data_IF_918114607107
#
_entry.id   IF_918114607107
#
_cell.length_a   1.000
_cell.length_b   1.000
_cell.length_c   1.000
_cell.angle_alpha   90.00
_cell.angle_beta   90.00
_cell.angle_gamma   90.00
#
_symmetry.space_group_name_H-M   'P 1'
#
loop_
_entity.id
_entity.type
_entity.pdbx_description
1 polymer ?
#
# COMPACT_ATOMS: atom_id res chain seq x y z
N UNK A 1 9.09 8.87 10.65
CA UNK A 1 8.96 7.32 11.31
C UNK A 1 8.22 6.58 10.42
N UNK A 2 8.65 5.32 10.16
CA UNK A 2 8.23 4.43 9.28
C UNK A 2 6.85 3.65 9.86
N UNK A 3 6.13 3.73 9.07
CA UNK A 3 5.10 3.55 9.04
C UNK A 3 5.05 2.18 10.12
N UNK A 4 3.80 1.40 10.53
CA UNK A 4 3.67 0.36 11.14
C UNK A 4 3.64 -0.54 10.16
N UNK A 5 2.28 -0.53 9.18
CA UNK A 5 1.80 -1.32 7.97
C UNK A 5 2.71 -0.86 6.67
N UNK A 6 4.05 -1.69 6.56
CA UNK A 6 4.60 -1.50 5.36
C UNK A 6 5.18 -2.30 4.29
N UNK A 7 5.89 -2.23 3.21
CA UNK A 7 6.62 -3.59 2.52
C UNK A 7 8.03 -3.83 2.37
N UNK A 8 8.62 -3.56 3.66
CA UNK A 8 10.26 -3.81 3.38
C UNK A 8 10.12 -5.11 3.39
N UNK A 9 9.61 -5.78 3.78
CA UNK A 9 9.99 -7.39 3.78
C UNK A 9 8.95 -7.95 2.89
N UNK A 10 8.52 -9.34 2.75
CA UNK A 10 7.47 -10.16 1.82
C UNK A 10 5.83 -10.69 3.21
N UNK A 11 7.27 -10.82 4.75
CA UNK A 11 5.87 -11.33 5.74
C UNK A 11 5.22 -9.94 6.00
N UNK A 12 5.85 -9.04 6.23
CA UNK A 12 5.25 -7.85 6.28
C UNK A 12 3.36 -7.26 4.93
N UNK A 13 4.31 -7.47 4.00
CA UNK A 13 3.60 -7.48 2.90
C UNK A 13 2.59 -8.31 2.35
N UNK A 14 2.16 -9.51 3.38
CA UNK A 14 1.51 -10.68 3.15
C UNK A 14 0.32 -9.66 4.08
N UNK A 15 0.97 -9.62 5.21
CA UNK A 15 -0.14 -8.71 6.24
C UNK A 15 -0.80 -7.19 5.64
N UNK A 16 -0.02 -6.36 4.55
CA UNK A 16 -0.49 -5.45 3.95
C UNK A 16 -1.61 -5.65 3.28
N UNK A 17 -1.46 -6.86 2.60
CA UNK A 17 -2.28 -7.60 1.34
C UNK A 17 -3.83 -7.67 1.84
N UNK A 18 -2.92 -8.60 3.33
CA UNK A 18 -4.59 -8.99 3.71
C UNK A 18 -5.40 -7.66 4.50
N UNK A 19 -4.92 -7.30 5.06
CA UNK A 19 -5.34 -5.89 5.36
C UNK A 19 -6.39 -5.01 3.98
N UNK A 20 -5.55 -5.17 3.18
CA UNK A 20 -6.31 -4.23 1.69
C UNK A 20 -7.63 -5.53 1.24
N UNK A 21 -6.98 -6.54 1.38
CA UNK A 21 -8.23 -7.37 1.08
C UNK A 21 -9.68 -7.62 1.94
N UNK A 22 -9.38 -7.26 3.20
CA UNK A 22 -10.60 -7.15 3.91
C UNK A 22 -11.28 -6.26 4.28
N UNK A 23 -10.36 -4.78 3.09
CA UNK A 23 -11.08 -3.68 3.62
C UNK A 23 -11.07 -2.91 4.68
N UNK A 24 -9.97 -3.55 5.63
CA UNK A 24 -9.50 -2.79 6.99
C UNK A 24 -8.32 -2.50 6.88
N UNK A 25 -8.44 -1.11 7.64
CA UNK A 25 -6.81 -0.40 7.93
C UNK A 25 -6.31 -0.11 6.44
N UNK A 26 -6.82 -0.53 5.32
CA UNK A 26 -5.83 -0.33 4.03
C UNK A 26 -6.15 1.29 3.50
N UNK A 27 -6.24 2.25 3.89
CA UNK A 27 -6.70 3.72 3.70
C UNK A 27 -5.18 4.32 4.44
N UNK A 28 -4.98 3.84 5.01
CA UNK A 28 -3.54 3.82 5.57
C UNK A 28 -2.17 3.67 4.58
N UNK A 29 -2.29 2.48 4.52
CA UNK A 29 -1.53 1.77 3.66
C UNK A 29 -1.17 2.18 2.58
N UNK A 30 -2.79 2.63 1.70
CA UNK A 30 -2.76 3.17 0.18
C UNK A 30 -2.14 4.27 0.40
N UNK A 31 -2.61 5.45 1.20
CA UNK A 31 -2.00 6.68 0.98
C UNK A 31 -0.43 6.69 1.07
N UNK A 32 0.25 5.98 1.82
CA UNK A 32 1.72 5.85 2.21
C UNK A 32 2.04 5.24 1.19
N UNK A 33 1.50 4.48 0.65
CA UNK A 33 1.74 4.20 -1.06
C UNK A 33 1.72 5.01 -2.40
N UNK A 34 1.07 5.90 -2.36
CA UNK A 34 0.45 6.95 -3.01
C UNK A 34 1.56 8.41 -2.78
N UNK A 35 1.68 8.53 -1.62
CA UNK A 35 2.79 9.35 -1.28
C UNK A 35 4.53 9.29 -1.28
N UNK A 36 4.46 7.69 -1.38
CA UNK A 36 5.85 7.71 -1.46
C UNK A 36 6.60 7.98 -2.89
N UNK A 37 8.08 8.04 -2.61
CA UNK A 37 8.94 9.14 -3.95
C UNK A 37 10.14 8.21 -3.37
N UNK A 38 10.98 8.52 -3.30
CA UNK A 38 12.65 8.02 -3.12
C UNK A 38 12.79 7.40 -2.00
N UNK A 39 13.37 6.36 -1.73
CA UNK A 39 14.00 6.19 -0.17
C UNK A 39 14.92 7.21 0.48
N UNK A 40 14.41 7.59 1.49
CA UNK A 40 15.53 8.73 2.32
C UNK A 40 14.62 10.18 2.29
N UNK A 41 13.73 10.16 1.14
CA UNK A 41 12.94 11.64 0.91
C UNK A 41 11.85 11.42 1.55
N UNK A 42 11.33 12.40 2.36
CA UNK A 42 9.80 12.46 2.84
C UNK A 42 8.92 12.39 2.10
N UNK A 43 7.58 11.76 2.22
CA UNK A 43 6.93 11.77 1.51
C UNK A 43 5.65 13.29 1.12
N UNK A 44 5.32 13.28 -0.08
CA UNK A 44 4.58 14.37 -0.44
C UNK A 44 3.28 13.81 -1.29
N UNK A 45 2.58 14.97 -0.72
CA UNK A 45 0.46 13.98 -0.78
C UNK A 45 0.69 13.96 -2.66
N UNK A 46 0.12 12.64 -3.21
CA UNK A 46 -0.14 12.58 -4.41
C UNK A 46 0.67 12.45 -5.08
N UNK A 47 2.18 12.45 -4.93
CA UNK A 47 3.38 12.53 -5.72
C UNK A 47 3.33 10.88 -6.78
N UNK A 48 2.63 10.04 -5.99
CA UNK A 48 2.98 8.61 -6.97
C UNK A 48 1.39 8.01 -7.14
N UNK A 49 0.37 8.89 -7.71
CA UNK A 49 -0.95 8.43 -8.01
C UNK A 49 -1.77 7.34 -8.62
N UNK A 50 -0.62 6.56 -9.43
CA UNK A 50 -0.60 5.65 -10.35
C UNK A 50 -0.29 4.25 -9.37
N UNK A 51 0.23 4.34 -8.25
CA UNK A 51 0.24 3.53 -7.14
C UNK A 51 -1.11 2.68 -7.25
N UNK A 52 -2.24 3.45 -7.19
CA UNK A 52 -3.91 3.17 -7.07
C UNK A 52 -4.10 1.89 -7.67
N UNK A 53 -3.64 2.11 -8.97
CA UNK A 53 -3.62 0.94 -10.06
C UNK A 53 -3.11 -0.64 -9.93
N UNK A 54 -1.84 -0.68 -8.85
CA UNK A 54 -1.67 -1.72 -8.04
C UNK A 54 -2.76 -2.29 -6.84
N UNK A 55 -3.03 -1.70 -6.29
CA UNK A 55 -4.22 -2.25 -5.46
C UNK A 55 -5.37 -2.58 -6.27
N UNK A 56 -6.17 -1.70 -6.98
CA UNK A 56 -7.67 -2.24 -8.18
C UNK A 56 -6.82 -3.72 -8.40
N UNK A 57 -6.16 -3.71 -8.99
CA UNK A 57 -5.47 -5.40 -9.51
C UNK A 57 -5.43 -6.12 -8.57
N UNK A 58 -4.76 -5.70 -7.79
CA UNK A 58 -4.90 -6.56 -6.54
C UNK A 58 -6.14 -7.32 -5.52
N UNK A 59 -7.29 -6.05 -5.61
CA UNK A 59 -8.70 -6.35 -5.29
C UNK A 59 -9.01 -7.11 -6.23
N UNK A 60 -9.16 -6.89 -7.74
CA UNK A 60 -9.81 -7.73 -8.67
C UNK A 60 -9.24 -9.14 -8.45
N UNK A 61 -7.83 -9.23 -8.99
CA UNK A 61 -7.33 -10.82 -8.96
C UNK A 61 -7.24 -11.91 -7.59
N UNK A 62 -6.98 -10.88 -6.51
CA UNK A 62 -6.59 -11.36 -5.07
C UNK A 62 -7.91 -11.02 -4.03
N UNK A 63 -8.72 -10.79 -4.58
CA UNK A 63 -10.00 -10.48 -3.52
C UNK A 63 -11.74 -11.36 -4.13
N UNK A 64 -11.34 -10.97 -5.49
CA UNK A 64 -12.70 -11.35 -6.02
C UNK A 64 -13.10 -12.88 -7.11
N UNK A 65 -11.61 -13.29 -7.25
CA UNK A 65 -10.95 -14.58 -7.91
C UNK A 65 -10.39 -15.36 -6.77
#
# INVERSE_FOLDING_TARGET
ENSPMNFDHVGKAYLCLFQVATFKGWIQIMNDAIDSREVGKQPIRETNIYMYLYFVFFIIFGSFF
#
